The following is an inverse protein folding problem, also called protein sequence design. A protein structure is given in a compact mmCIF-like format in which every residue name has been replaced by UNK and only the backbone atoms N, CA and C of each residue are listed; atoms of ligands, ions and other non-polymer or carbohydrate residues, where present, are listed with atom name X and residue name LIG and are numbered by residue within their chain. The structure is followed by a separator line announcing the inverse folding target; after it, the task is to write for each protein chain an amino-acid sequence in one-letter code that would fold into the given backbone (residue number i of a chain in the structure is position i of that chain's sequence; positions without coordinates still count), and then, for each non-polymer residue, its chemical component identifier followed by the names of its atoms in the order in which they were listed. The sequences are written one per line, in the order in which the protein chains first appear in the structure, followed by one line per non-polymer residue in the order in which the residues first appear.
data_IF_417195299879
#
_entry.id   IF_417195299879
#
_cell.length_a   1.000
_cell.length_b   1.000
_cell.length_c   1.000
_cell.angle_alpha   90.00
_cell.angle_beta   90.00
_cell.angle_gamma   90.00
#
_symmetry.space_group_name_H-M   'P 1'
#
loop_
_entity.id
_entity.type
_entity.pdbx_description
1 polymer ?
#
# COMPACT_ATOMS: atom_id res chain seq x y z
N UNK A 1 -5.27 22.53 3.79
CA UNK A 1 -6.63 21.66 3.29
C UNK A 1 -5.44 21.23 2.21
N UNK A 2 -5.82 19.84 2.08
CA UNK A 2 -5.02 18.80 1.33
C UNK A 2 -6.03 19.55 -0.25
N UNK A 3 -5.37 19.35 -1.23
CA UNK A 3 -5.82 19.98 -2.57
C UNK A 3 -6.58 19.16 -2.98
N UNK A 4 -8.27 19.27 -3.34
CA UNK A 4 -9.41 18.55 -4.28
C UNK A 4 -8.24 17.38 -5.21
N UNK A 5 -7.54 17.55 -5.41
CA UNK A 5 -6.58 16.75 -6.56
C UNK A 5 -5.74 16.21 -6.22
N UNK A 6 -5.76 15.32 -5.51
CA UNK A 6 -4.66 14.71 -5.27
C UNK A 6 -5.13 12.90 -5.45
N UNK A 7 -4.00 12.44 -6.27
CA UNK A 7 -4.40 11.30 -6.61
C UNK A 7 -3.55 10.73 -6.08
N UNK A 8 -3.52 9.36 -5.67
CA UNK A 8 -2.18 8.44 -5.37
C UNK A 8 -1.68 7.62 -6.38
N UNK A 9 -0.25 7.85 -6.67
CA UNK A 9 0.73 7.27 -7.86
C UNK A 9 0.78 5.63 -7.99
N UNK A 10 0.15 5.75 -9.53
CA UNK A 10 -0.05 4.18 -9.91
C UNK A 10 1.60 3.38 -9.91
N UNK A 11 1.67 1.91 -10.09
CA UNK A 11 2.57 0.71 -10.22
C UNK A 11 2.44 1.16 -12.47
N UNK A 12 3.36 1.04 -12.80
CA UNK A 12 3.49 1.11 -14.16
C UNK A 12 3.07 -0.02 -14.24
N UNK A 13 2.75 -0.54 -15.66
CA UNK A 13 1.78 -1.91 -15.83
C UNK A 13 2.87 -2.57 -16.52
N UNK A 14 4.21 -2.00 -17.28
CA UNK A 14 5.76 -2.26 -17.78
C UNK A 14 6.31 -3.53 -17.36
N UNK A 15 6.64 -4.68 -17.54
CA UNK A 15 7.28 -5.41 -17.60
C UNK A 15 8.67 -5.31 -17.06
N UNK A 16 9.14 -5.59 -16.22
CA UNK A 16 10.35 -4.95 -14.86
C UNK A 16 11.38 -4.96 -16.31
N UNK A 17 11.67 -6.69 -17.11
CA UNK A 17 12.90 -7.05 -18.14
C UNK A 17 12.47 -5.58 -19.55
N UNK A 18 11.43 -4.41 -19.73
CA UNK A 18 11.78 -3.75 -20.34
C UNK A 18 12.33 -2.37 -19.73
N UNK A 19 12.79 -2.15 -18.52
CA UNK A 19 13.04 -1.24 -17.44
C UNK A 19 14.43 -1.61 -16.99
N UNK A 20 14.70 -2.65 -17.24
CA UNK A 20 16.25 -2.75 -16.42
C UNK A 20 17.41 -2.12 -16.89
N UNK A 21 17.21 -1.23 -18.16
CA UNK A 21 18.37 -0.38 -18.44
C UNK A 21 17.92 0.64 -17.84
N UNK A 22 16.86 1.20 -17.59
CA UNK A 22 16.56 2.07 -17.12
C UNK A 22 16.28 2.68 -15.86
N UNK A 23 16.28 1.62 -14.84
CA UNK A 23 16.52 1.83 -13.33
C UNK A 23 17.61 2.21 -12.79
N UNK A 24 17.81 3.40 -12.16
CA UNK A 24 18.56 3.76 -11.65
C UNK A 24 18.88 3.40 -9.67
N UNK A 25 19.67 2.31 -9.88
CA UNK A 25 20.11 2.02 -8.64
C UNK A 25 21.28 2.93 -7.93
N UNK A 26 20.84 3.09 -6.25
CA UNK A 26 20.05 1.89 -5.60
C UNK A 26 18.25 2.56 -5.62
N UNK A 27 17.66 1.87 -5.00
CA UNK A 27 16.37 1.52 -5.06
C UNK A 27 15.28 1.07 -3.95
N UNK A 28 14.71 1.33 -3.46
CA UNK A 28 13.69 0.70 -2.70
C UNK A 28 12.86 -0.16 -3.19
N UNK A 29 12.46 -1.16 -3.07
CA UNK A 29 11.24 -2.06 -3.63
C UNK A 29 10.55 -3.06 -2.68
N UNK A 30 9.40 -3.43 -2.61
CA UNK A 30 8.53 -4.07 -1.76
C UNK A 30 7.61 -5.14 -2.45
N UNK A 31 7.03 -5.63 -2.07
CA UNK A 31 6.28 -7.19 -2.21
C UNK A 31 4.85 -6.20 -2.65
N UNK A 32 4.24 -6.74 -4.38
CA UNK A 32 2.95 -6.06 -4.83
C UNK A 32 1.82 -6.57 -4.26
N UNK A 33 1.40 -5.84 -3.51
CA UNK A 33 0.08 -6.42 -2.61
C UNK A 33 -0.93 -6.41 -3.76
N UNK A 34 -1.76 -7.43 -3.41
CA UNK A 34 -3.43 -7.83 -4.23
C UNK A 34 -4.16 -7.30 -3.31
N UNK A 35 -4.48 -6.09 -2.61
CA UNK A 35 -5.59 -5.71 -2.04
C UNK A 35 -6.36 -4.30 -2.65
N UNK A 36 -6.83 -3.63 -1.65
CA UNK A 36 -7.41 -1.90 -1.90
C UNK A 36 -6.96 -1.04 -2.10
N UNK A 37 -6.37 -0.72 -2.72
CA UNK A 37 -5.28 0.75 -2.29
C UNK A 37 -6.08 1.94 -1.73
N UNK A 38 -6.09 2.54 -0.22
CA UNK A 38 -6.15 3.15 0.30
C UNK A 38 -5.29 4.21 0.80
N UNK A 39 -6.18 5.16 1.22
CA UNK A 39 -5.46 7.03 1.66
C UNK A 39 -6.57 6.78 2.87
N UNK A 40 -5.75 7.28 3.56
CA UNK A 40 -6.46 8.06 5.11
C UNK A 40 -6.16 9.75 5.07
N UNK A 41 -6.66 10.34 5.07
CA UNK A 41 -6.87 11.85 5.15
C UNK A 41 -8.11 12.96 5.96
N UNK A 42 -8.19 13.84 6.46
CA UNK A 42 -8.80 14.47 7.26
C UNK A 42 -9.77 13.80 7.98
N UNK A 43 -9.73 12.39 8.41
CA UNK A 43 -10.48 11.59 9.24
C UNK A 43 -10.93 10.41 8.68
N UNK A 44 -11.14 10.84 6.94
CA UNK A 44 -11.95 9.58 5.77
C UNK A 44 -10.57 9.09 5.09
N UNK A 45 -11.40 7.21 5.16
CA UNK A 45 -10.72 6.44 4.24
C UNK A 45 -11.13 6.20 2.80
N UNK A 46 -10.19 7.39 1.90
CA UNK A 46 -10.79 6.95 0.49
C UNK A 46 -9.71 5.62 -0.60
N UNK A 47 -10.60 5.04 -1.32
CA UNK A 47 -10.21 4.41 -1.90
C UNK A 47 -9.24 5.15 -3.14
N UNK A 48 -8.55 4.10 -4.21
CA UNK A 48 -7.85 4.81 -5.54
C UNK A 48 -8.60 5.95 -5.98
N UNK A 49 -10.04 5.74 -6.56
CA UNK A 49 -10.52 6.67 -7.09
C UNK A 49 -10.89 8.15 -6.47
N UNK A 50 -10.41 8.52 -5.18
CA UNK A 50 -10.78 9.51 -4.77
C UNK A 50 -12.47 9.46 -4.15
N UNK A 51 -13.12 8.45 -4.09
CA UNK A 51 -14.12 8.08 -3.81
C UNK A 51 -13.60 8.01 -1.82
N UNK A 52 -14.39 7.78 -0.31
CA UNK A 52 -14.77 7.39 0.95
C UNK A 52 -15.37 5.91 0.20
N UNK A 53 -14.18 5.04 1.11
CA UNK A 53 -14.65 3.76 1.26
C UNK A 53 -15.82 3.44 1.94
N UNK A 54 -16.74 2.26 1.15
CA UNK A 54 -18.30 2.69 1.92
C UNK A 54 -18.59 2.07 3.65
N UNK A 55 -17.21 1.12 4.04
CA UNK A 55 -17.49 0.43 4.98
C UNK A 55 -17.52 1.18 6.44
N UNK A 56 -18.32 1.06 7.12
CA UNK A 56 -17.89 1.44 8.39
C UNK A 56 -17.44 1.50 9.33
N UNK A 57 -16.99 -0.24 9.43
CA UNK A 57 -15.90 -0.47 10.11
C UNK A 57 -14.87 0.24 9.41
N UNK A 58 -14.21 -0.44 8.76
CA UNK A 58 -12.98 -0.10 7.97
C UNK A 58 -12.88 1.45 8.41
N UNK A 59 -13.81 3.15 8.04
CA UNK A 59 -13.73 4.09 8.41
C UNK A 59 -13.38 3.96 10.05
N UNK A 60 -13.88 3.38 10.76
CA UNK A 60 -14.00 3.58 12.57
C UNK A 60 -12.05 3.21 12.88
N UNK A 61 -11.54 2.11 12.39
CA UNK A 61 -10.79 1.62 12.51
C UNK A 61 -9.22 2.77 12.25
N UNK A 62 -9.32 3.31 11.17
CA UNK A 62 -8.29 4.04 10.24
C UNK A 62 -8.92 5.68 10.41
N UNK A 63 -9.60 6.45 11.04
CA UNK A 63 -10.07 7.52 11.20
C UNK A 63 -9.02 8.33 11.53
N UNK A 64 -8.21 7.88 13.11
CA UNK A 64 -7.18 8.59 13.88
C UNK A 64 -5.78 8.53 12.87
N UNK A 65 -5.66 7.75 11.74
CA UNK A 65 -4.19 8.06 11.16
C UNK A 65 -4.25 9.14 9.97
N UNK A 66 -3.57 9.68 9.83
CA UNK A 66 -3.73 10.86 8.79
C UNK A 66 -2.44 10.92 7.74
N UNK A 67 -2.61 11.09 6.58
CA UNK A 67 -2.13 11.47 5.67
C UNK A 67 -1.41 9.56 5.08
N UNK A 68 -2.01 8.84 5.37
CA UNK A 68 -1.37 7.55 5.37
C UNK A 68 -1.99 7.06 3.81
N UNK A 69 -0.76 6.64 3.10
CA UNK A 69 -1.36 5.73 1.82
C UNK A 69 -0.68 4.01 1.60
N UNK A 70 -1.69 3.46 1.85
CA UNK A 70 -1.46 2.35 2.01
C UNK A 70 -2.13 0.93 0.85
N UNK A 71 -2.00 -0.30 1.39
CA UNK A 71 -2.96 -1.24 0.47
C UNK A 71 -3.83 -1.83 1.76
N UNK A 72 -5.11 -2.12 1.56
CA UNK A 72 -6.17 -2.51 2.29
C UNK A 72 -6.23 -4.03 2.56
N UNK A 73 -5.78 -5.05 3.23
CA UNK A 73 -6.02 -6.18 2.95
C UNK A 73 -6.60 -6.70 4.16
N UNK A 74 -7.42 -7.64 3.63
CA UNK A 74 -8.30 -8.73 4.64
C UNK A 74 -7.79 -10.48 4.55
N UNK A 75 -7.29 -10.54 5.43
CA UNK A 75 -6.70 -12.00 6.10
C UNK A 75 -5.53 -12.51 5.51
N UNK A 76 -5.08 -13.48 4.84
CA UNK A 76 -3.41 -13.44 4.59
C UNK A 76 -3.34 -12.38 3.28
N UNK A 77 -2.35 -11.58 3.16
CA UNK A 77 -1.80 -10.87 2.09
C UNK A 77 -1.20 -11.50 0.73
N UNK A 78 -1.00 -12.99 1.12
CA UNK A 78 -0.79 -14.06 -0.05
C UNK A 78 -1.67 -14.82 -0.26
N UNK A 79 -2.59 -15.14 0.10
CA UNK A 79 -4.02 -15.94 -0.37
C UNK A 79 -4.57 -15.79 -1.85
N UNK A 80 -4.61 -16.69 -2.33
CA UNK A 80 -4.80 -16.74 -4.09
C UNK A 80 -5.91 -15.87 -4.31
N UNK A 81 -6.86 -15.67 -3.36
CA UNK A 81 -8.27 -15.41 -3.61
C UNK A 81 -8.45 -13.58 -2.52
N UNK A 82 -7.52 -12.78 -2.04
CA UNK A 82 -7.12 -11.95 -1.36
C UNK A 82 -8.22 -10.87 -1.82
N UNK A 83 -7.43 -10.57 -3.40
CA UNK A 83 -8.57 -9.35 -3.80
C UNK A 83 -9.81 -9.39 -3.34
N UNK A 84 -10.22 -10.86 -4.10
CA UNK A 84 -12.10 -11.06 -3.87
C UNK A 84 -12.40 -10.66 -2.58
N UNK A 85 -11.69 -11.30 -1.59
CA UNK A 85 -12.02 -11.73 -0.23
C UNK A 85 -11.85 -9.78 0.14
N UNK A 86 -11.01 -9.31 -0.32
CA UNK A 86 -10.58 -7.67 0.55
C UNK A 86 -11.91 -7.29 0.08
N UNK A 87 -12.13 -7.19 -1.19
CA UNK A 87 -13.05 -6.52 -2.01
C UNK A 87 -14.65 -6.57 -1.19
N UNK A 88 -15.24 -7.96 -1.39
CA UNK A 88 -16.49 -8.28 -0.31
C UNK A 88 -16.19 -7.84 0.99
N UNK A 89 -15.22 -7.45 1.30
CA UNK A 89 -15.92 -6.47 3.22
C UNK A 89 -15.74 -5.52 2.70
N UNK A 90 -14.40 -4.92 2.18
CA UNK A 90 -13.95 -3.37 2.19
C UNK A 90 -15.02 -2.62 1.34
N UNK A 91 -15.64 -3.17 0.19
CA UNK A 91 -16.61 -2.23 -0.15
C UNK A 91 -18.17 -2.52 -0.04
N UNK A 92 -18.45 -3.37 1.20
CA UNK A 92 -19.69 -3.61 1.45
C UNK A 92 -19.74 -2.81 2.58
N UNK A 93 -21.31 -2.23 2.93
CA UNK A 93 -21.66 -1.21 3.95
C UNK A 93 -21.61 -1.75 5.34
N UNK A 94 -22.00 -2.68 5.42
CA UNK A 94 -22.57 -3.72 7.06
C UNK A 94 -21.71 -5.01 7.43
N UNK A 95 -20.87 -5.34 6.80
CA UNK A 95 -19.91 -6.21 7.31
C UNK A 95 -19.12 -5.18 8.46
N UNK A 96 -18.62 -6.44 9.46
CA UNK A 96 -17.53 -5.67 10.40
C UNK A 96 -17.34 -6.74 11.35
N UNK A 97 -16.24 -6.44 12.46
CA UNK A 97 -15.28 -7.62 12.42
C UNK A 97 -14.52 -8.46 11.87
N UNK A 98 -14.27 -7.77 11.18
CA UNK A 98 -13.04 -9.04 9.94
C UNK A 98 -11.68 -8.54 10.10
N UNK A 99 -11.03 -9.38 9.47
CA UNK A 99 -9.54 -9.00 9.98
C UNK A 99 -8.78 -8.26 8.71
N UNK A 100 -8.91 -6.68 8.66
CA UNK A 100 -8.61 -6.03 7.81
C UNK A 100 -7.04 -5.47 8.55
N UNK A 101 -6.12 -4.98 7.48
CA UNK A 101 -4.92 -4.43 7.89
C UNK A 101 -4.62 -3.58 7.02
N UNK A 102 -4.45 -2.46 7.03
CA UNK A 102 -3.50 -1.38 6.17
C UNK A 102 -1.95 -1.32 6.07
N UNK A 103 -1.87 -1.82 4.92
CA UNK A 103 -0.07 -2.49 4.91
C UNK A 103 0.50 -0.72 3.97
N UNK A 104 0.90 0.39 5.45
CA UNK A 104 1.77 1.47 5.13
C UNK A 104 2.89 1.42 4.36
N UNK A 105 2.86 2.10 3.04
CA UNK A 105 4.01 2.78 2.32
C UNK A 105 4.24 3.77 2.28
N UNK A 106 3.19 4.91 2.29
CA UNK A 106 3.84 6.43 2.03
C UNK A 106 2.92 7.00 2.95
N UNK A 107 3.96 8.86 3.49
CA UNK A 107 3.34 9.80 3.51
C UNK A 107 3.22 10.38 2.82
N UNK A 108 1.43 11.03 2.66
CA UNK A 108 1.25 11.81 1.73
C UNK A 108 0.90 13.55 2.24
N UNK A 109 1.15 13.52 3.39
CA UNK A 109 1.22 15.11 3.70
C UNK A 109 1.83 16.09 2.93
N UNK A 110 3.05 15.89 2.39
CA UNK A 110 4.19 16.42 2.32
C UNK A 110 4.40 16.11 0.65
N UNK A 111 4.09 16.11 -0.65
CA UNK A 111 4.45 15.52 -1.71
C UNK A 111 5.75 15.67 -2.37
N UNK A 112 6.30 17.31 -1.69
CA UNK A 112 7.34 17.18 -2.24
C UNK A 112 8.92 17.09 -1.27
N UNK A 113 8.59 16.53 -0.39
CA UNK A 113 9.62 15.66 0.21
C UNK A 113 10.00 14.64 -0.58
N UNK A 114 11.41 13.92 0.06
CA UNK A 114 11.68 12.69 -0.97
C UNK A 114 11.33 11.75 -0.07
N UNK A 115 10.96 10.75 -0.84
CA UNK A 115 10.12 9.64 -0.33
C UNK A 115 10.87 8.71 1.02
N UNK A 116 12.34 8.63 1.14
CA UNK A 116 12.75 8.51 2.04
C UNK A 116 12.40 9.22 3.84
N UNK A 117 12.58 10.58 3.02
CA UNK A 117 12.45 11.06 4.45
C UNK A 117 10.25 11.11 5.00
N UNK A 118 9.51 11.14 3.56
CA UNK A 118 8.38 10.46 3.97
C UNK A 118 7.79 9.42 4.34
N UNK A 119 8.74 8.48 4.06
CA UNK A 119 8.94 6.78 4.74
C UNK A 119 9.30 6.86 6.42
N UNK A 120 10.46 7.78 6.69
CA UNK A 120 10.96 8.12 8.02
C UNK A 120 9.76 8.46 8.97
N UNK A 121 8.56 9.60 8.38
CA UNK A 121 7.60 10.05 8.79
C UNK A 121 6.55 9.54 8.56
N UNK A 122 6.09 8.38 8.14
CA UNK A 122 5.44 7.08 8.09
C UNK A 122 5.11 6.47 9.16
N UNK A 123 6.57 5.79 9.34
CA UNK A 123 7.12 5.12 10.97
C UNK A 123 6.79 5.71 12.21
N UNK A 124 7.20 7.07 12.12
CA UNK A 124 6.41 7.84 13.41
C UNK A 124 4.93 7.56 13.14
N UNK A 125 4.45 7.69 12.48
CA UNK A 125 2.95 7.85 12.52
C UNK A 125 1.93 6.46 12.71
N UNK A 126 2.53 5.35 13.07
CA UNK A 126 2.21 4.10 12.86
C UNK A 126 2.24 3.92 14.41
N UNK A 127 1.05 3.34 14.71
CA UNK A 127 0.33 2.47 16.08
C UNK A 127 -0.54 1.62 15.97
N UNK A 128 -1.08 1.02 16.52
CA UNK A 128 -1.76 -0.24 16.51
C UNK A 128 -1.50 -1.38 15.67
N UNK A 129 -2.38 -1.94 15.53
CA UNK A 129 -2.45 -3.78 15.32
C UNK A 129 -2.89 -3.74 13.72
N UNK A 130 -3.73 -2.46 13.51
CA UNK A 130 -4.85 -2.69 12.01
C UNK A 130 -3.61 -1.72 10.80
N UNK A 131 -2.76 -1.54 11.50
CA UNK A 131 -1.99 -0.70 10.59
C UNK A 131 -0.21 -1.34 10.84
N UNK A 132 0.22 -1.64 9.25
CA UNK A 132 1.38 -2.58 9.50
C UNK A 132 2.31 -1.63 8.40
N UNK A 133 3.65 -1.42 8.70
CA UNK A 133 4.68 -0.74 8.23
C UNK A 133 4.60 -1.84 6.82
N UNK A 134 4.64 -1.39 5.56
CA UNK A 134 4.60 -2.63 4.13
C UNK A 134 6.39 -2.31 4.08
N UNK A 135 6.98 -3.68 4.30
CA UNK A 135 8.37 -3.81 3.99
C UNK A 135 9.44 -3.36 3.07
N UNK A 136 10.44 -1.98 2.90
CA UNK A 136 10.82 -2.30 1.53
C UNK A 136 12.01 -2.60 1.74
N UNK A 137 12.89 -3.26 0.75
CA UNK A 137 13.99 -4.17 0.42
C UNK A 137 14.87 -2.91 -0.09
N UNK A 138 15.87 -2.38 0.35
CA UNK A 138 17.38 -1.74 -0.12
C UNK A 138 17.86 -2.60 -1.18
N UNK A 139 18.07 -2.04 -2.56
CA UNK A 139 18.49 -2.64 -3.86
C UNK A 139 18.97 -1.81 -4.59
N UNK A 140 20.29 -2.51 -4.66
CA UNK A 140 21.80 -1.87 -4.64
C UNK A 140 22.34 -2.67 -6.29
N UNK A 141 21.87 -3.83 -6.61
CA UNK A 141 21.88 -4.51 -7.87
C UNK A 141 20.93 -4.79 -8.59
N UNK A 142 21.06 -5.22 -9.59
CA UNK A 142 19.89 -6.06 -10.61
C UNK A 142 19.69 -7.45 -10.25
N UNK A 143 20.81 -7.65 -9.93
CA UNK A 143 20.52 -10.00 -9.26
C UNK A 143 20.06 -9.37 -7.91
N UNK A 144 20.37 -8.06 -7.23
CA UNK A 144 19.27 -8.36 -5.64
C UNK A 144 17.78 -8.10 -5.85
N UNK A 145 17.56 -7.36 -6.82
CA UNK A 145 16.30 -7.07 -7.68
C UNK A 145 15.32 -8.47 -8.10
N UNK A 146 16.06 -9.01 -9.06
CA UNK A 146 15.93 -10.55 -9.56
C UNK A 146 15.47 -11.19 -8.63
N UNK A 147 16.14 -11.36 -6.99
CA UNK A 147 16.13 -12.35 -6.51
C UNK A 147 15.23 -12.34 -5.63
N UNK A 148 15.04 -10.82 -5.22
CA UNK A 148 13.80 -10.59 -4.40
C UNK A 148 12.43 -10.57 -5.12
N UNK A 149 12.07 -10.60 -6.12
CA UNK A 149 11.05 -10.70 -7.24
C UNK A 149 10.81 -12.08 -7.41
N UNK A 150 11.40 -13.41 -7.12
CA UNK A 150 11.74 -14.51 -7.30
C UNK A 150 11.31 -14.79 -5.67
N UNK A 151 11.32 -14.43 -4.92
CA UNK A 151 11.48 -14.70 -3.31
C UNK A 151 9.29 -14.16 -3.49
N UNK A 152 9.61 -13.04 -3.66
CA UNK A 152 7.96 -12.59 -3.37
C UNK A 152 6.66 -13.66 -4.08
N UNK A 153 7.07 -13.60 -5.60
CA UNK A 153 6.50 -14.74 -6.40
C UNK A 153 6.47 -16.20 -5.79
N UNK A 154 7.38 -16.76 -4.84
CA UNK A 154 7.45 -18.10 -4.27
C UNK A 154 6.40 -17.78 -3.04
N UNK A 155 6.75 -16.99 -2.71
CA UNK A 155 5.46 -16.66 -0.82
C UNK A 155 3.92 -16.83 -1.91
N UNK A 156 3.84 -16.20 -3.18
CA UNK A 156 2.32 -15.64 -3.99
C UNK A 156 2.02 -14.49 -3.68
N UNK A 157 3.09 -13.68 -3.79
CA UNK A 157 2.41 -12.08 -4.29
C UNK A 157 2.88 -12.27 -5.94
N UNK A 158 2.15 -11.35 -6.38
CA UNK A 158 1.90 -10.91 -7.82
C UNK A 158 3.00 -10.62 -8.09
N UNK A 159 4.03 -9.75 -8.06
CA UNK A 159 5.77 -9.55 -7.88
C UNK A 159 6.05 -8.59 -6.93
N UNK A 160 6.65 -7.15 -8.01
CA UNK A 160 7.54 -6.48 -6.90
C UNK A 160 7.17 -4.95 -7.65
N UNK A 161 6.91 -4.24 -6.33
CA UNK A 161 7.10 -2.68 -7.04
C UNK A 161 8.08 -1.82 -6.62
#
# INVERSE_FOLDING_TARGET
MPSVNFRPMLACSESAHNFFDKLMLPLLASAKLDGIRATVRDGVVYARSNKPIPNKYVQSLFANYEYVDGELIVGESTAHDVYRQTTSHVMSHDKEDFPVRLFAFDHVKNLNDPYNLRLANLEHCLSGEHVVLHNQKYIETMNQLIEFEKLCLECGYEGVI
#
